data_IF_904537240034
#
_entry.id   IF_904537240034
#
_cell.length_a   1.000
_cell.length_b   1.000
_cell.length_c   1.000
_cell.angle_alpha   90.00
_cell.angle_beta   90.00
_cell.angle_gamma   90.00
#
_symmetry.space_group_name_H-M   'P 1'
#
loop_
_entity.id
_entity.type
_entity.pdbx_description
1 polymer ?
#
# COMPACT_ATOMS: atom_id res chain seq x y z
N UNK A 1 -7.39 20.12 -12.46
CA UNK A 1 -6.34 19.82 -11.94
C UNK A 1 -6.23 18.13 -11.96
N UNK A 2 -5.14 17.84 -12.77
CA UNK A 2 -4.70 16.15 -12.34
C UNK A 2 -3.67 15.48 -11.79
N UNK A 3 -3.99 14.69 -10.72
CA UNK A 3 -3.05 14.18 -9.24
C UNK A 3 -2.30 13.40 -10.16
N UNK A 4 -0.67 13.48 -10.12
CA UNK A 4 -0.58 12.15 -10.58
C UNK A 4 0.48 11.59 -9.19
N UNK A 5 0.01 10.08 -9.16
CA UNK A 5 0.33 9.16 -8.29
C UNK A 5 1.48 8.04 -8.27
N UNK A 6 2.45 8.01 -8.23
CA UNK A 6 3.35 7.30 -8.69
C UNK A 6 3.30 5.84 -7.31
N UNK A 7 3.50 4.65 -8.05
CA UNK A 7 3.63 3.40 -6.50
C UNK A 7 4.66 2.68 -7.21
N UNK A 8 5.47 2.29 -6.20
CA UNK A 8 6.96 2.00 -6.11
C UNK A 8 7.05 0.40 -5.22
N UNK A 9 7.40 -0.53 -5.75
CA UNK A 9 7.15 -1.85 -4.78
C UNK A 9 8.55 -1.92 -4.28
N UNK A 10 9.06 -1.97 -2.39
CA UNK A 10 10.04 -1.79 -2.05
C UNK A 10 10.26 -3.24 -1.16
N UNK A 11 11.46 -4.40 -1.88
CA UNK A 11 11.24 -5.79 -1.29
C UNK A 11 12.42 -5.19 -0.01
N UNK A 12 13.65 -5.04 0.06
CA UNK A 12 14.62 -4.67 0.70
C UNK A 12 14.70 -3.29 1.61
N UNK A 13 14.69 -3.19 2.90
CA UNK A 13 14.77 -1.81 3.47
C UNK A 13 15.99 -2.40 4.52
N UNK A 14 16.49 -1.24 5.56
CA UNK A 14 17.09 -1.39 6.49
C UNK A 14 16.25 -0.85 7.93
N UNK A 15 16.34 -1.88 8.89
CA UNK A 15 15.34 -1.92 10.55
C UNK A 15 13.70 -2.03 10.07
N UNK A 16 13.25 -2.09 11.03
CA UNK A 16 11.95 -2.59 11.27
C UNK A 16 11.21 -1.43 11.13
N UNK A 17 9.46 -1.32 10.15
CA UNK A 17 8.86 0.24 10.43
C UNK A 17 8.55 0.37 11.40
N UNK A 18 8.41 1.32 11.87
CA UNK A 18 7.63 2.46 13.12
C UNK A 18 7.13 3.51 13.08
N UNK A 19 5.95 3.83 13.56
CA UNK A 19 4.90 5.00 13.46
C UNK A 19 5.65 5.72 13.62
N UNK A 20 5.72 6.75 13.80
CA UNK A 20 6.60 8.32 13.82
C UNK A 20 5.97 9.62 14.61
N UNK A 21 4.81 9.34 13.72
CA UNK A 21 3.99 10.63 13.67
C UNK A 21 2.65 10.35 14.37
N UNK A 22 2.01 9.37 14.57
CA UNK A 22 0.77 8.51 15.92
C UNK A 22 -0.02 7.91 14.86
N UNK A 23 0.70 7.45 13.64
CA UNK A 23 -0.37 6.47 13.07
C UNK A 23 -0.11 5.31 13.52
N UNK A 24 -1.16 4.33 12.92
CA UNK A 24 -1.27 2.85 13.29
C UNK A 24 -0.65 2.12 12.14
N UNK A 25 0.48 1.25 11.98
CA UNK A 25 0.81 0.40 11.16
C UNK A 25 0.24 -1.11 11.14
N UNK A 26 -0.36 -1.38 9.39
CA UNK A 26 -0.83 -2.68 9.87
C UNK A 26 -0.30 -3.38 8.32
N UNK A 27 0.23 -4.95 9.07
CA UNK A 27 0.73 -5.85 7.38
C UNK A 27 -0.28 -6.60 7.16
N UNK A 28 -0.72 -6.07 5.80
CA UNK A 28 -1.92 -6.66 5.29
C UNK A 28 -1.61 -7.82 4.25
N UNK A 29 -2.23 -8.84 4.06
CA UNK A 29 -1.87 -9.44 2.94
C UNK A 29 -2.78 -9.27 2.07
N UNK A 30 -2.27 -9.25 0.80
CA UNK A 30 -2.80 -8.88 -0.49
C UNK A 30 -4.21 -9.12 -0.50
N UNK A 31 -5.22 -10.18 -0.43
CA UNK A 31 -6.52 -10.40 -0.58
C UNK A 31 -6.85 -9.66 0.31
N UNK A 32 -6.76 -8.92 1.74
CA UNK A 32 -7.79 -8.65 2.36
C UNK A 32 -7.60 -6.62 2.28
N UNK A 33 -6.87 -6.47 1.54
CA UNK A 33 -6.69 -4.98 1.25
C UNK A 33 -8.04 -4.22 1.11
N UNK A 34 -8.95 -4.79 0.31
CA UNK A 34 -10.01 -4.32 0.18
C UNK A 34 -11.11 -4.08 1.45
N UNK A 35 -10.45 -4.83 2.70
CA UNK A 35 -11.09 -4.83 4.05
C UNK A 35 -10.73 -3.44 4.82
N UNK A 36 -9.95 -2.79 4.16
CA UNK A 36 -9.50 -1.24 4.74
C UNK A 36 -9.87 -0.20 4.57
N UNK A 37 -10.43 0.68 5.54
CA UNK A 37 -10.73 2.10 4.80
C UNK A 37 -9.51 2.89 3.90
N UNK A 38 -9.54 3.42 2.47
CA UNK A 38 -9.11 3.97 1.93
C UNK A 38 -9.83 4.86 1.06
N UNK A 39 -9.02 5.86 0.89
CA UNK A 39 -9.62 7.16 -0.31
C UNK A 39 -9.98 6.32 -2.15
N UNK A 40 -10.81 7.15 -2.59
CA UNK A 40 -11.16 6.66 -4.00
C UNK A 40 -10.09 6.49 -5.05
N UNK A 41 -9.04 6.99 -4.45
CA UNK A 41 -7.50 6.94 -6.01
C UNK A 41 -7.02 5.92 -5.87
N UNK A 42 -7.14 5.31 -4.46
CA UNK A 42 -6.36 3.71 -4.45
C UNK A 42 -6.62 2.98 -4.45
N UNK A 43 -8.03 2.56 -4.09
CA UNK A 43 -8.74 1.53 -4.69
C UNK A 43 -8.47 0.89 -6.11
N UNK A 44 -8.48 1.81 -7.22
CA UNK A 44 -7.59 0.98 -8.69
C UNK A 44 -6.18 0.24 -8.11
N UNK A 45 -5.53 0.93 -7.92
CA UNK A 45 -4.21 0.51 -7.13
C UNK A 45 -4.45 -1.02 -6.73
N UNK A 46 -5.22 -1.35 -5.74
CA UNK A 46 -4.88 -2.62 -5.32
C UNK A 46 -5.18 -4.11 -6.22
N UNK A 47 -5.65 -3.41 -7.16
CA UNK A 47 -5.79 -4.87 -8.41
C UNK A 47 -3.99 -4.45 -9.17
N UNK A 48 -3.61 -3.55 -9.65
CA UNK A 48 -1.92 -3.34 -9.62
C UNK A 48 -0.68 -3.86 -8.62
N UNK A 49 -1.32 -3.44 -7.88
CA UNK A 49 -0.49 -4.48 -6.25
C UNK A 49 -0.58 -5.92 -6.84
N UNK A 50 -1.56 -6.38 -6.58
CA UNK A 50 -1.80 -7.71 -6.49
C UNK A 50 -0.71 -8.51 -8.02
N UNK A 51 -1.18 -7.60 -9.03
CA UNK A 51 -0.15 -8.35 -9.95
C UNK A 51 1.38 -7.94 -9.88
N UNK A 52 1.50 -6.53 -9.40
CA UNK A 52 3.14 -6.65 -9.06
C UNK A 52 4.17 -7.63 -8.06
N UNK A 53 3.07 -8.31 -6.99
CA UNK A 53 3.70 -8.76 -5.56
C UNK A 53 2.98 -10.25 -6.04
N UNK A 54 2.45 -11.23 -6.73
CA UNK A 54 1.63 -12.07 -6.46
C UNK A 54 2.31 -12.97 -7.16
N UNK A 55 3.92 -12.55 -7.66
CA UNK A 55 4.67 -13.65 -8.25
C UNK A 55 5.63 -14.11 -7.35
#
# INVERSE_FOLDING_TARGET
FHLLMPVYVCRQWRGTPTPREGQELAWVRISKLRDYPMPPADLPLIAMLRDMIGG
#
